data_IF_588478834129
#
_entry.id   IF_588478834129
#
_cell.length_a   1.000
_cell.length_b   1.000
_cell.length_c   1.000
_cell.angle_alpha   90.00
_cell.angle_beta   90.00
_cell.angle_gamma   90.00
#
_symmetry.space_group_name_H-M   'P 1'
#
loop_
_entity.id
_entity.type
_entity.pdbx_description
1 polymer ?
#
# COMPACT_ATOMS: atom_id res chain seq x y z
N UNK A 1 6.88 -15.30 46.31
CA UNK A 1 7.45 -14.53 47.30
C UNK A 1 7.72 -14.22 48.48
N UNK A 2 9.00 -13.76 49.11
CA UNK A 2 9.31 -14.18 50.69
C UNK A 2 8.72 -12.86 51.34
N UNK A 3 8.35 -12.86 52.16
CA UNK A 3 8.24 -11.71 52.80
C UNK A 3 8.83 -12.05 54.07
N UNK A 4 9.20 -11.07 54.58
CA UNK A 4 10.29 -10.81 55.99
C UNK A 4 9.59 -9.68 56.95
N UNK A 5 9.83 -9.95 58.30
CA UNK A 5 8.81 -9.34 58.88
C UNK A 5 8.87 -9.83 60.61
N UNK A 6 8.11 -9.23 61.69
CA UNK A 6 7.85 -9.58 62.42
C UNK A 6 6.52 -10.45 63.00
N UNK A 7 6.63 -11.36 64.28
CA UNK A 7 4.97 -11.38 64.53
C UNK A 7 4.36 -12.12 64.21
N UNK A 8 4.69 -12.98 62.76
CA UNK A 8 3.88 -13.77 62.46
C UNK A 8 3.16 -15.11 62.89
N UNK A 9 1.98 -15.11 62.68
CA UNK A 9 1.68 -16.65 63.24
C UNK A 9 1.05 -17.36 62.35
N UNK A 10 0.79 -18.91 62.15
CA UNK A 10 0.57 -19.95 61.38
C UNK A 10 -0.92 -19.77 61.42
N UNK A 11 -1.50 -19.39 60.35
CA UNK A 11 -3.00 -19.18 59.79
C UNK A 11 -2.97 -18.01 59.80
N UNK A 12 -2.22 -17.03 58.98
CA UNK A 12 -1.97 -15.75 58.47
C UNK A 12 -2.65 -15.74 57.38
N UNK A 13 -3.31 -14.36 56.83
CA UNK A 13 -3.78 -14.14 55.79
C UNK A 13 -2.73 -12.94 55.00
N UNK A 14 -2.82 -13.22 53.96
CA UNK A 14 -1.84 -11.81 52.98
C UNK A 14 -2.61 -11.63 52.02
N UNK A 15 -2.91 -9.80 51.71
CA UNK A 15 -3.50 -9.17 50.72
C UNK A 15 -2.58 -8.25 49.96
N UNK A 16 -2.57 -8.46 48.86
CA UNK A 16 -1.73 -7.02 48.44
C UNK A 16 -3.26 -6.06 48.33
N UNK A 17 -3.06 -4.48 48.52
CA UNK A 17 -4.01 -3.58 48.81
C UNK A 17 -3.02 -2.17 47.29
N UNK A 18 -4.00 -2.31 46.69
CA UNK A 18 -3.64 -1.28 45.43
C UNK A 18 -4.36 0.00 45.79
N UNK A 19 -3.64 0.73 45.32
CA UNK A 19 -3.82 2.29 45.31
C UNK A 19 -5.04 3.01 45.52
N UNK A 20 -5.87 1.96 45.11
CA UNK A 20 -7.28 2.70 44.85
C UNK A 20 -8.14 1.35 46.17
N UNK A 21 -7.21 1.69 46.73
CA UNK A 21 -7.96 0.69 48.33
C UNK A 21 -8.56 -0.78 48.55
N UNK A 22 -8.18 -1.26 46.97
CA UNK A 22 -8.89 -2.61 46.76
C UNK A 22 -8.16 -3.56 47.89
N UNK A 23 -8.16 -4.74 47.72
CA UNK A 23 -7.96 -5.67 48.76
C UNK A 23 -7.49 -7.42 47.61
N UNK A 24 -6.48 -7.75 47.26
CA UNK A 24 -6.41 -8.29 46.86
C UNK A 24 -5.84 -9.97 47.23
N UNK A 25 -6.72 -11.12 47.53
CA UNK A 25 -5.83 -11.91 48.66
C UNK A 25 -4.36 -12.63 47.84
N UNK A 26 -3.48 -13.30 48.58
CA UNK A 26 -2.66 -13.79 48.32
C UNK A 26 -2.81 -15.57 47.44
N UNK A 27 -2.44 -15.77 46.79
CA UNK A 27 -2.76 -17.16 45.66
C UNK A 27 -2.58 -18.84 46.98
N UNK A 28 -1.60 -18.21 47.59
CA UNK A 28 -0.81 -19.42 48.40
C UNK A 28 -0.35 -18.60 50.08
N UNK A 29 -0.59 -18.53 51.17
CA UNK A 29 0.22 -17.79 52.19
C UNK A 29 0.69 -19.47 52.95
N UNK A 30 2.07 -19.54 53.09
CA UNK A 30 3.08 -20.66 53.61
C UNK A 30 3.68 -19.60 54.87
N UNK A 31 3.36 -20.34 55.88
CA UNK A 31 3.91 -20.06 56.99
C UNK A 31 5.04 -20.54 57.31
N UNK A 32 6.50 -19.72 57.29
CA UNK A 32 8.06 -20.49 57.55
C UNK A 32 8.48 -20.26 58.94
N UNK A 33 7.88 -19.50 59.51
CA UNK A 33 8.27 -18.85 61.08
C UNK A 33 7.54 -17.48 61.36
N UNK A 34 8.27 -17.05 62.42
CA UNK A 34 6.92 -15.54 63.25
C UNK A 34 7.79 -14.58 62.63
N UNK A 35 9.04 -14.53 61.50
CA UNK A 35 9.71 -13.56 60.84
C UNK A 35 9.35 -13.83 59.90
N UNK A 36 9.15 -15.12 59.15
CA UNK A 36 8.68 -15.28 57.40
C UNK A 36 7.57 -16.11 57.49
N UNK A 37 6.87 -15.62 55.56
CA UNK A 37 5.99 -15.96 54.79
C UNK A 37 6.47 -16.39 53.63
N UNK A 38 6.60 -17.66 53.04
CA UNK A 38 6.29 -17.46 51.51
C UNK A 38 4.97 -17.72 50.76
N UNK A 39 4.84 -16.85 49.94
CA UNK A 39 3.74 -16.42 49.39
C UNK A 39 3.63 -16.40 47.58
N UNK A 40 2.44 -16.91 47.33
CA UNK A 40 2.19 -16.99 45.65
C UNK A 40 1.15 -15.54 45.40
N UNK A 41 2.12 -14.42 44.71
CA UNK A 41 1.32 -13.64 43.85
C UNK A 41 -0.01 -13.85 43.10
N UNK A 42 -0.91 -13.16 43.24
CA UNK A 42 -2.20 -13.24 42.49
C UNK A 42 -1.31 -12.64 41.28
N UNK A 43 -2.57 -12.92 39.88
CA UNK A 43 -2.50 -11.78 39.21
C UNK A 43 -3.11 -10.54 39.59
N UNK A 44 -2.04 -9.67 39.16
CA UNK A 44 -2.12 -7.94 39.63
C UNK A 44 -1.85 -6.98 38.34
N UNK A 45 -2.67 -6.03 38.39
CA UNK A 45 -2.65 -5.09 37.47
C UNK A 45 -2.12 -3.76 37.32
N UNK A 46 -1.45 -3.15 36.40
CA UNK A 46 -0.80 -2.03 36.49
C UNK A 46 -1.74 -0.82 37.08
N UNK A 47 -3.14 -0.64 36.24
CA UNK A 47 -3.84 0.05 36.74
C UNK A 47 -4.23 0.55 38.39
N UNK A 48 -4.03 -0.59 39.30
CA UNK A 48 -3.51 0.05 40.47
C UNK A 48 -2.58 -0.23 41.00
N UNK A 49 -1.75 -0.29 40.82
CA UNK A 49 -0.23 -0.12 41.78
C UNK A 49 0.12 1.13 41.78
N UNK A 50 1.28 1.42 42.67
CA UNK A 50 1.73 0.23 43.39
C UNK A 50 0.83 -0.49 44.43
N UNK A 51 1.58 -1.48 45.12
CA UNK A 51 0.71 -2.73 45.56
C UNK A 51 1.17 -2.51 47.09
N UNK A 52 0.69 -2.19 48.31
CA UNK A 52 1.41 -2.67 49.80
C UNK A 52 0.73 -3.47 50.05
N UNK A 53 1.39 -4.54 50.94
CA UNK A 53 0.88 -5.82 51.26
C UNK A 53 0.63 -5.92 52.63
N UNK A 54 -0.48 -6.14 53.14
CA UNK A 54 -1.20 -6.73 54.34
C UNK A 54 -1.34 -8.12 54.85
N UNK A 55 -0.54 -7.88 56.18
CA UNK A 55 -0.88 -9.40 56.65
C UNK A 55 -1.54 -9.15 57.88
N UNK A 56 -2.63 -10.00 58.16
CA UNK A 56 -3.73 -10.13 58.89
C UNK A 56 -3.46 -11.91 59.53
N UNK A 57 -3.14 -11.50 60.74
CA UNK A 57 -3.11 -12.86 61.70
C UNK A 57 -4.05 -13.15 62.46
N UNK A 58 -4.14 -14.48 62.72
CA UNK A 58 -5.43 -15.11 63.45
C UNK A 58 -6.13 -14.85 64.71
N UNK A 59 -5.26 -13.98 65.16
CA UNK A 59 -5.10 -13.26 66.77
C UNK A 59 -5.66 -12.29 66.91
N UNK A 60 -5.90 -11.48 65.44
CA UNK A 60 -6.45 -9.99 65.10
C UNK A 60 -5.84 -9.26 65.02
N UNK A 61 -3.99 -9.47 65.41
CA UNK A 61 -3.15 -8.73 64.81
C UNK A 61 -3.30 -8.68 63.57
N UNK A 62 -2.64 -7.00 63.08
CA UNK A 62 -2.42 -6.46 61.66
C UNK A 62 -1.01 -6.02 61.69
N UNK A 63 -0.56 -6.60 60.39
CA UNK A 63 0.85 -6.72 60.37
C UNK A 63 0.87 -5.80 58.73
N UNK A 64 1.27 -4.81 58.82
CA UNK A 64 1.05 -3.82 57.83
C UNK A 64 2.97 -4.06 57.00
N UNK A 65 3.38 -4.97 56.07
CA UNK A 65 4.32 -5.66 56.06
C UNK A 65 4.71 -4.65 55.03
N UNK A 66 5.25 -3.05 55.17
CA UNK A 66 5.73 -2.17 54.25
C UNK A 66 7.21 -2.63 53.41
N UNK A 67 6.39 -3.21 52.28
CA UNK A 67 7.79 -3.83 51.44
C UNK A 67 8.25 -2.98 50.10
N UNK A 68 9.10 -2.60 50.46
CA UNK A 68 10.41 -1.79 49.00
C UNK A 68 10.75 -2.54 47.84
N UNK A 69 9.40 -4.09 48.06
CA UNK A 69 9.36 -4.71 46.27
C UNK A 69 8.32 -3.68 46.15
N UNK A 70 8.48 -2.95 45.02
CA UNK A 70 7.48 -2.64 44.05
C UNK A 70 6.90 -4.12 43.70
N UNK A 71 6.26 -4.40 43.87
CA UNK A 71 5.50 -5.21 42.67
C UNK A 71 5.03 -5.05 41.94
N UNK A 72 6.01 -4.19 40.66
CA UNK A 72 5.48 -3.62 39.60
C UNK A 72 4.49 -4.50 39.38
N UNK A 73 3.13 -4.78 38.79
CA UNK A 73 2.76 -5.31 37.77
C UNK A 73 2.96 -5.42 36.58
N UNK A 74 4.30 -5.34 36.36
CA UNK A 74 4.67 -5.53 34.81
C UNK A 74 4.91 -3.72 34.74
N UNK A 75 4.90 -3.52 32.86
CA UNK A 75 4.56 -2.54 32.38
C UNK A 75 4.01 -3.15 31.16
N UNK A 76 2.80 -2.79 30.98
CA UNK A 76 1.87 -2.42 29.69
C UNK A 76 2.92 -2.52 28.24
N UNK A 77 2.65 -3.32 27.29
CA UNK A 77 3.16 -3.18 25.82
C UNK A 77 2.71 -2.12 25.33
N UNK A 78 4.35 -1.72 24.75
CA UNK A 78 4.78 -0.33 24.41
C UNK A 78 4.70 -0.81 22.52
N UNK A 79 3.93 -0.36 21.97
CA UNK A 79 3.75 -0.50 20.32
C UNK A 79 4.97 0.12 19.50
N UNK A 80 5.74 -0.20 19.15
CA UNK A 80 6.82 0.28 18.50
C UNK A 80 6.25 0.43 16.82
N UNK A 81 5.26 -0.09 15.79
CA UNK A 81 4.44 0.44 14.73
C UNK A 81 3.54 1.67 15.27
N UNK A 82 3.87 2.50 14.84
CA UNK A 82 3.27 3.99 14.62
C UNK A 82 1.79 3.75 14.73
N UNK A 83 1.03 4.40 15.03
CA UNK A 83 0.12 4.33 14.66
C UNK A 83 -0.17 5.05 13.13
N UNK A 84 -1.27 4.51 12.78
CA UNK A 84 -1.73 5.40 11.28
C UNK A 84 -1.90 4.41 10.12
N UNK A 85 -1.36 4.65 9.02
CA UNK A 85 -1.51 3.80 7.60
C UNK A 85 -0.84 2.15 8.06
N UNK A 86 -1.13 1.32 8.18
CA UNK A 86 -0.77 0.18 7.10
C UNK A 86 -0.25 -0.11 6.18
N UNK A 87 0.81 -1.04 5.76
CA UNK A 87 1.07 -1.32 4.14
C UNK A 87 2.04 -0.29 3.41
N UNK A 88 2.87 0.74 3.88
CA UNK A 88 3.25 1.86 3.48
C UNK A 88 2.72 2.68 2.58
N UNK A 89 1.57 2.32 2.04
CA UNK A 89 0.90 2.91 0.91
C UNK A 89 -0.63 2.35 1.17
N UNK A 90 -1.56 2.82 -0.17
CA UNK A 90 -2.71 2.48 -0.18
C UNK A 90 -2.94 0.80 -0.99
N UNK A 91 -3.64 -0.11 -1.04
CA UNK A 91 -3.31 -1.65 -1.36
C UNK A 91 -4.24 -1.84 -2.06
N UNK A 92 -3.68 -2.46 -3.37
CA UNK A 92 -5.02 -2.38 -4.23
C UNK A 92 -5.98 -3.62 -3.85
N UNK A 93 -7.11 -3.19 -4.64
CA UNK A 93 -7.69 -4.46 -4.25
C UNK A 93 -7.53 -5.84 -4.99
N UNK A 94 -8.52 -6.82 -4.30
CA UNK A 94 -8.02 -8.00 -4.42
C UNK A 94 -6.54 -8.20 -4.42
N UNK A 95 -5.42 -7.28 -3.80
CA UNK A 95 -4.37 -7.79 -3.62
C UNK A 95 -3.55 -9.23 -2.38
N UNK A 96 -2.72 -9.55 -2.43
CA UNK A 96 -2.29 -9.84 -1.49
C UNK A 96 -1.46 -8.98 -0.16
N UNK A 97 -1.91 -9.68 1.22
CA UNK A 97 -1.68 -8.70 2.16
C UNK A 97 -0.54 -9.29 3.23
N UNK A 98 0.51 -9.05 3.11
CA UNK A 98 1.47 -9.60 4.42
C UNK A 98 1.99 -8.22 5.53
N UNK A 99 1.81 -7.84 6.31
CA UNK A 99 2.04 -6.67 6.95
C UNK A 99 2.58 -7.34 8.23
N UNK A 100 3.10 -6.71 9.16
CA UNK A 100 3.86 -7.05 10.11
C UNK A 100 3.55 -5.83 11.14
N UNK A 101 3.01 -5.47 12.72
CA UNK A 101 2.71 -4.97 13.32
C UNK A 101 3.67 -5.25 15.02
N UNK A 102 3.73 -4.63 15.80
CA UNK A 102 4.90 -4.99 16.39
C UNK A 102 4.84 -4.29 17.81
N UNK A 103 4.78 -4.58 18.95
CA UNK A 103 5.08 -4.07 20.54
C UNK A 103 5.89 -4.86 21.10
N UNK A 104 6.82 -4.07 21.83
CA UNK A 104 7.87 -4.36 22.96
C UNK A 104 7.07 -4.39 24.85
N UNK A 105 7.42 -5.38 25.18
CA UNK A 105 7.41 -5.47 26.61
C UNK A 105 8.71 -5.34 27.83
N UNK A 106 8.56 -4.52 28.52
CA UNK A 106 9.68 -3.59 28.94
C UNK A 106 10.35 -4.61 29.99
N UNK A 107 9.29 -5.82 30.51
CA UNK A 107 9.72 -6.97 31.38
C UNK A 107 10.38 -8.27 30.94
N UNK A 108 10.42 -8.12 29.28
CA UNK A 108 10.29 -9.16 28.40
C UNK A 108 9.26 -10.50 28.06
N UNK A 109 8.09 -10.20 28.82
CA UNK A 109 6.88 -11.06 28.61
C UNK A 109 6.47 -11.50 27.26
N UNK A 110 6.46 -12.41 26.89
CA UNK A 110 5.74 -12.69 25.37
C UNK A 110 4.55 -11.41 25.15
N UNK A 111 4.34 -11.38 24.15
CA UNK A 111 2.89 -10.59 23.62
C UNK A 111 1.95 -11.32 22.72
N UNK A 112 0.81 -11.23 23.20
CA UNK A 112 -0.35 -11.37 22.28
C UNK A 112 -0.85 -10.43 21.38
N UNK A 113 -1.07 -10.52 20.05
CA UNK A 113 -1.98 -9.10 19.43
C UNK A 113 -3.32 -9.88 19.11
N UNK A 114 -4.15 -8.92 19.38
CA UNK A 114 -5.78 -9.33 18.81
C UNK A 114 -6.31 -7.98 18.52
N UNK A 115 -7.81 -8.10 17.64
CA UNK A 115 -8.47 -7.01 17.65
C UNK A 115 -9.29 -6.43 18.21
N UNK A 116 -9.85 -5.43 18.40
CA UNK A 116 -11.35 -4.89 19.04
C UNK A 116 -12.16 -4.44 18.41
N UNK A 117 -12.04 -4.29 17.21
CA UNK A 117 -12.88 -3.67 16.32
C UNK A 117 -14.18 -4.29 15.67
N UNK A 118 -13.21 -5.87 15.38
CA UNK A 118 -13.80 -6.32 14.28
C UNK A 118 -14.05 -5.98 12.56
N UNK A 119 -12.98 -5.13 12.38
CA UNK A 119 -13.15 -4.63 10.82
C UNK A 119 -11.98 -5.41 9.92
N UNK A 120 -10.88 -5.26 10.82
CA UNK A 120 -9.75 -6.35 10.15
C UNK A 120 -10.13 -7.79 9.57
N UNK A 121 -10.67 -8.57 11.13
CA UNK A 121 -10.38 -9.91 10.83
C UNK A 121 -11.82 -10.37 10.90
N UNK A 122 -13.26 -9.51 10.68
CA UNK A 122 -14.27 -10.06 10.08
C UNK A 122 -14.43 -9.83 8.76
N UNK A 123 -15.47 -11.13 8.66
CA UNK A 123 -16.21 -10.97 7.04
C UNK A 123 -17.60 -10.74 7.18
N UNK A 124 -18.23 -10.19 7.97
CA UNK A 124 -19.37 -9.89 8.16
C UNK A 124 -20.34 -8.77 6.82
N UNK A 125 -19.50 -8.33 6.45
CA UNK A 125 -19.19 -7.10 5.83
C UNK A 125 -18.24 -7.32 4.33
N UNK A 126 -17.85 -7.94 3.50
CA UNK A 126 -17.17 -7.60 2.34
C UNK A 126 -18.07 -7.47 1.23
N UNK A 127 -18.33 -6.29 0.97
CA UNK A 127 -17.00 -5.10 1.01
C UNK A 127 -17.13 -4.06 1.65
N UNK A 128 -18.30 -3.58 2.25
CA UNK A 128 -18.49 -2.51 3.10
C UNK A 128 -17.64 -1.77 4.27
N UNK A 129 -17.51 -3.02 4.84
CA UNK A 129 -17.55 -2.47 6.29
C UNK A 129 -15.97 -2.74 7.03
N UNK A 130 -15.88 -4.48 6.35
CA UNK A 130 -14.45 -5.13 7.11
C UNK A 130 -13.77 -5.76 6.11
N UNK A 131 -12.63 -6.37 6.34
CA UNK A 131 -11.47 -6.75 5.41
C UNK A 131 -11.24 -8.59 5.21
N UNK A 132 -11.50 -9.19 6.50
CA UNK A 132 -11.64 -10.12 6.26
C UNK A 132 -10.22 -10.64 6.20
N UNK A 133 -9.23 -10.24 6.73
CA UNK A 133 -7.95 -10.69 7.42
C UNK A 133 -7.58 -11.35 8.20
N UNK A 134 -6.86 -11.96 8.20
CA UNK A 134 -5.87 -12.59 9.50
C UNK A 134 -5.05 -12.15 9.90
N UNK A 135 -4.96 -11.85 11.18
CA UNK A 135 -4.10 -11.19 12.48
C UNK A 135 -3.21 -12.70 12.89
N UNK A 136 -2.14 -12.33 13.13
CA UNK A 136 -1.39 -13.95 13.57
C UNK A 136 -1.28 -13.37 14.80
N UNK A 137 -2.22 -13.87 16.53
CA UNK A 137 -1.78 -13.43 17.97
C UNK A 137 -0.11 -13.73 17.72
N UNK A 138 0.58 -14.22 17.74
CA UNK A 138 2.27 -14.51 18.43
C UNK A 138 3.30 -13.80 17.77
N UNK A 139 2.95 -13.85 16.11
CA UNK A 139 3.87 -12.73 15.33
C UNK A 139 3.51 -11.44 14.94
N UNK A 140 1.76 -11.07 14.84
CA UNK A 140 1.46 -9.44 14.37
C UNK A 140 1.37 -9.34 13.11
N UNK A 141 1.69 -10.69 12.91
CA UNK A 141 1.75 -10.72 11.00
C UNK A 141 -0.02 -10.54 10.37
N UNK A 142 -0.77 -9.45 10.09
CA UNK A 142 -1.96 -9.44 9.33
C UNK A 142 -1.33 -10.05 7.94
N UNK A 143 -2.29 -10.99 7.27
CA UNK A 143 -2.21 -11.55 6.22
C UNK A 143 -3.57 -11.90 5.46
N UNK A 144 -3.61 -12.18 4.44
CA UNK A 144 -4.77 -12.41 3.78
C UNK A 144 -5.20 -11.81 2.11
N UNK A 145 -6.28 -11.05 1.43
CA UNK A 145 -6.65 -10.99 0.67
C UNK A 145 -7.49 -9.09 0.75
N UNK A 146 -6.81 -8.32 0.38
CA UNK A 146 -7.75 -7.25 0.54
C UNK A 146 -8.86 -7.26 -0.18
N UNK A 147 -10.26 -6.43 0.63
CA UNK A 147 -11.81 -6.82 0.05
C UNK A 147 -11.72 -5.89 -1.66
N UNK A 148 -12.41 -6.96 -2.27
CA UNK A 148 -12.74 -6.10 -3.67
C UNK A 148 -14.16 -4.76 -3.25
N UNK A 149 -13.32 -3.71 -3.50
CA UNK A 149 -13.73 -2.38 -3.15
C UNK A 149 -14.23 -1.52 -4.52
N UNK A 150 -15.33 -1.15 -4.48
CA UNK A 150 -15.79 -0.19 -5.71
C UNK A 150 -15.46 1.63 -5.90
N UNK A 151 -14.83 2.11 -4.88
CA UNK A 151 -14.24 2.51 -4.45
C UNK A 151 -13.21 2.72 -3.65
N UNK A 152 -12.10 3.72 -3.82
CA UNK A 152 -10.82 3.94 -2.72
C UNK A 152 -11.87 3.58 -1.10
N UNK A 153 -11.47 3.01 -0.02
CA UNK A 153 -11.97 2.73 1.16
C UNK A 153 -10.86 2.86 2.00
N UNK A 154 -11.22 2.97 3.31
CA UNK A 154 -10.39 3.04 4.72
C UNK A 154 -11.24 2.57 5.45
N UNK A 155 -10.12 1.61 5.30
CA UNK A 155 -10.75 0.64 6.70
C UNK A 155 -10.25 0.67 8.23
N UNK A 156 -10.80 1.42 9.46
CA UNK A 156 -9.99 2.37 11.05
C UNK A 156 -10.63 0.86 11.48
N UNK A 157 -9.36 0.55 12.52
CA UNK A 157 -9.88 -0.93 13.35
C UNK A 157 -8.79 -0.47 14.59
N UNK A 158 -8.70 -1.42 15.66
CA UNK A 158 -7.70 -1.32 16.72
C UNK A 158 -7.19 -2.80 17.27
N UNK A 159 -5.96 -2.39 17.16
CA UNK A 159 -5.23 -3.38 17.58
C UNK A 159 -5.26 -3.40 19.27
N UNK A 160 -5.17 -4.94 19.87
CA UNK A 160 -5.02 -4.67 21.23
C UNK A 160 -3.06 -5.59 21.26
N UNK A 161 -2.34 -5.01 21.95
CA UNK A 161 -0.95 -5.90 21.99
C UNK A 161 -1.29 -6.20 23.79
N UNK A 162 -1.19 -7.56 24.33
CA UNK A 162 -1.21 -7.80 25.94
C UNK A 162 -0.17 -8.68 26.01
N UNK A 163 0.28 -8.69 27.05
CA UNK A 163 1.52 -9.02 28.06
C UNK A 163 0.96 -10.62 28.57
N UNK A 164 1.91 -11.58 29.10
CA UNK A 164 1.01 -12.72 29.92
C UNK A 164 0.35 -12.21 31.13
N UNK A 165 0.82 -11.46 31.93
CA UNK A 165 0.53 -10.60 32.97
C UNK A 165 -0.67 -9.95 32.53
N UNK A 166 -1.42 -10.27 31.28
CA UNK A 166 -2.82 -9.40 30.77
C UNK A 166 -2.96 -7.75 30.90
N UNK A 167 -1.77 -7.21 31.46
CA UNK A 167 -1.31 -5.89 30.74
C UNK A 167 -1.91 -5.97 29.19
N UNK A 168 -2.41 -4.25 28.86
CA UNK A 168 -2.68 -4.65 27.11
C UNK A 168 -2.21 -2.77 26.94
N UNK A 169 -1.96 -2.96 25.76
CA UNK A 169 -2.27 -1.38 25.33
C UNK A 169 -2.87 -1.46 23.58
N UNK A 170 -3.65 -0.51 23.77
CA UNK A 170 -4.74 -0.61 22.76
C UNK A 170 -3.79 0.39 21.29
N UNK A 171 -4.18 0.54 20.09
CA UNK A 171 -3.37 1.31 19.25
C UNK A 171 -4.11 1.32 17.82
N UNK A 172 -5.03 2.20 17.49
CA UNK A 172 -5.35 3.01 16.36
C UNK A 172 -4.67 2.30 14.83
N UNK A 173 -5.00 2.07 14.24
CA UNK A 173 -4.51 1.79 12.63
C UNK A 173 -5.67 1.86 11.81
N UNK A 174 -5.32 2.19 10.29
CA UNK A 174 -5.67 1.66 9.07
C UNK A 174 -5.22 1.69 8.06
N UNK A 175 -5.63 0.56 7.12
CA UNK A 175 -5.59 0.05 5.30
C UNK A 175 -6.27 0.77 4.55
N UNK A 176 -5.78 1.51 3.98
CA UNK A 176 -6.71 1.92 2.47
C UNK A 176 -6.48 1.03 1.20
N UNK A 177 -7.75 0.18 0.90
CA UNK A 177 -8.01 -0.32 -0.05
C UNK A 177 -8.31 0.55 -1.50
N UNK A 178 -7.72 0.60 -2.92
CA UNK A 178 -8.08 1.14 -3.67
C UNK A 178 -8.60 0.30 -4.40
N UNK A 179 -9.95 1.11 -5.17
CA UNK A 179 -10.69 0.14 -6.29
C UNK A 179 -10.05 0.51 -7.58
N UNK A 180 -8.95 0.94 -7.76
CA UNK A 180 -8.38 1.21 -9.17
C UNK A 180 -7.24 1.96 -8.90
N UNK A 181 -5.98 1.43 -10.16
CA UNK A 181 -4.91 1.93 -9.63
C UNK A 181 -4.88 3.30 -10.67
N UNK A 182 -3.84 4.46 -9.86
CA UNK A 182 -4.34 5.59 -10.29
C UNK A 182 -3.35 5.84 -11.45
N UNK A 183 -4.05 6.77 -12.29
CA UNK A 183 -3.26 6.74 -14.02
C UNK A 183 -2.29 7.21 -14.07
N UNK A 184 -1.18 6.43 -15.12
CA UNK A 184 0.30 6.74 -15.61
C UNK A 184 0.14 7.50 -16.77
N UNK A 185 0.92 8.32 -17.00
CA UNK A 185 1.42 9.48 -17.99
C UNK A 185 2.36 9.05 -18.59
N UNK A 186 2.44 8.79 -19.41
CA UNK A 186 3.70 8.11 -20.71
C UNK A 186 4.71 9.46 -21.31
N UNK A 187 3.60 10.50 -21.32
CA UNK A 187 3.82 11.84 -21.97
C UNK A 187 2.96 12.89 -21.43
N UNK A 188 2.99 13.96 -20.85
CA UNK A 188 2.10 15.05 -20.60
C UNK A 188 2.90 16.15 -20.93
N UNK A 189 2.51 16.92 -21.54
CA UNK A 189 2.84 18.41 -21.95
C UNK A 189 2.40 19.61 -20.79
N UNK A 190 2.88 20.27 -21.11
CA UNK A 190 2.67 21.80 -20.52
C UNK A 190 1.46 22.45 -20.45
N UNK A 191 1.18 22.15 -21.76
CA UNK A 191 -0.55 22.95 -21.48
C UNK A 191 -1.59 21.57 -20.71
N UNK A 192 -1.41 20.61 -20.49
CA UNK A 192 -1.71 19.30 -19.71
C UNK A 192 -1.46 19.14 -18.57
N UNK A 193 -0.71 20.53 -17.61
CA UNK A 193 -0.11 20.66 -16.46
C UNK A 193 1.62 19.68 -16.08
N UNK A 194 2.02 18.62 -17.17
CA UNK A 194 3.18 17.67 -17.22
C UNK A 194 4.66 18.70 -17.83
N UNK A 195 5.45 17.48 -17.82
CA UNK A 195 6.66 18.31 -18.17
C UNK A 195 7.54 17.46 -19.32
N UNK A 196 6.67 17.04 -20.15
CA UNK A 196 6.47 16.03 -21.38
C UNK A 196 7.26 14.45 -21.07
N UNK A 197 8.23 13.92 -21.33
CA UNK A 197 8.03 11.98 -20.84
C UNK A 197 8.25 11.99 -19.84
N UNK A 198 7.82 10.67 -19.48
CA UNK A 198 7.84 10.67 -17.69
C UNK A 198 9.21 9.73 -17.74
N UNK A 199 9.75 9.85 -15.95
CA UNK A 199 11.05 9.28 -15.85
C UNK A 199 11.49 7.69 -16.26
N UNK A 200 12.55 7.74 -17.08
CA UNK A 200 12.92 6.71 -18.21
C UNK A 200 12.63 6.27 -19.13
N UNK A 201 11.06 7.36 -19.88
CA UNK A 201 10.70 7.05 -21.56
C UNK A 201 11.11 7.65 -21.89
N UNK A 202 11.51 7.33 -23.14
CA UNK A 202 12.72 7.36 -24.25
C UNK A 202 11.95 7.95 -25.58
N UNK A 203 11.91 8.54 -26.29
CA UNK A 203 11.53 8.74 -27.62
C UNK A 203 12.71 8.08 -28.82
N UNK A 204 12.04 8.14 -29.82
CA UNK A 204 12.90 7.43 -30.62
C UNK A 204 11.68 7.12 -31.82
N UNK A 205 12.43 7.18 -33.27
CA UNK A 205 12.21 7.11 -34.39
C UNK A 205 12.70 5.98 -35.43
N UNK A 206 12.38 5.49 -36.17
CA UNK A 206 12.95 4.54 -37.20
C UNK A 206 11.71 5.23 -38.29
N UNK A 207 12.67 3.97 -39.98
CA UNK A 207 11.69 4.34 -41.12
C UNK A 207 12.29 5.09 -41.63
N UNK A 208 12.54 5.12 -42.77
CA UNK A 208 12.71 5.97 -43.95
C UNK A 208 13.24 5.79 -45.55
N UNK A 209 12.36 6.38 -46.50
CA UNK A 209 13.10 5.43 -47.82
C UNK A 209 13.86 6.73 -48.25
N UNK A 210 15.49 6.30 -48.94
CA UNK A 210 15.93 7.47 -49.28
C UNK A 210 15.70 8.71 -49.61
N UNK A 211 14.70 8.68 -50.38
CA UNK A 211 14.15 9.44 -51.40
C UNK A 211 13.30 10.54 -50.55
N UNK A 212 13.10 10.72 -49.09
CA UNK A 212 12.35 10.88 -48.00
C UNK A 212 12.85 12.12 -46.76
N UNK A 213 12.43 12.99 -46.59
CA UNK A 213 12.95 13.77 -45.54
C UNK A 213 11.75 13.68 -43.83
N UNK A 214 12.25 14.12 -42.88
CA UNK A 214 11.62 14.17 -41.57
C UNK A 214 12.29 13.60 -40.41
N UNK A 215 11.40 13.87 -39.38
CA UNK A 215 12.28 13.28 -38.03
C UNK A 215 10.82 13.30 -37.03
N UNK A 216 11.48 12.76 -35.34
CA UNK A 216 10.78 12.68 -34.82
C UNK A 216 11.20 13.25 -33.42
N UNK A 217 10.76 14.15 -32.29
CA UNK A 217 11.30 14.82 -31.66
C UNK A 217 10.18 14.96 -30.49
N UNK A 218 10.82 14.51 -29.07
CA UNK A 218 10.18 14.70 -27.96
C UNK A 218 10.68 15.88 -26.92
N UNK A 219 10.04 16.80 -26.99
CA UNK A 219 10.23 18.22 -25.65
C UNK A 219 9.06 18.15 -24.65
N UNK A 220 9.52 18.95 -23.28
CA UNK A 220 8.33 19.16 -22.29
C UNK A 220 7.12 19.75 -22.95
N UNK A 221 6.66 20.04 -23.99
CA UNK A 221 5.66 20.08 -24.30
C UNK A 221 4.75 19.13 -25.16
N UNK A 222 5.22 18.64 -25.94
CA UNK A 222 4.73 17.84 -27.00
C UNK A 222 5.81 16.42 -27.64
N UNK A 223 5.11 15.71 -27.91
CA UNK A 223 5.61 14.56 -29.01
C UNK A 223 5.35 15.11 -30.85
N UNK A 224 6.34 14.98 -31.46
CA UNK A 224 6.10 15.66 -32.60
C UNK A 224 6.46 15.00 -33.85
N UNK A 225 6.07 14.05 -34.65
CA UNK A 225 6.32 13.24 -35.80
C UNK A 225 6.15 14.38 -37.15
N UNK A 226 6.59 13.88 -38.11
CA UNK A 226 6.84 14.95 -39.42
C UNK A 226 7.78 14.07 -40.41
N UNK A 227 7.21 13.99 -41.36
CA UNK A 227 7.67 13.33 -42.74
C UNK A 227 6.84 14.16 -44.25
N UNK A 228 8.18 13.97 -44.98
CA UNK A 228 7.85 14.85 -46.41
C UNK A 228 8.30 13.70 -47.20
N UNK A 229 7.36 13.16 -48.22
CA UNK A 229 7.96 12.39 -49.30
C UNK A 229 8.71 13.71 -50.80
N UNK A 230 9.76 13.21 -51.52
CA UNK A 230 10.46 13.85 -52.14
C UNK A 230 9.82 13.40 -53.44
N UNK A 231 10.37 14.10 -54.85
CA UNK A 231 9.86 13.39 -56.58
C UNK A 231 10.90 12.05 -56.14
N UNK A 232 10.93 11.02 -57.18
CA UNK A 232 10.96 10.18 -57.93
C UNK A 232 11.11 8.73 -57.21
N UNK A 233 11.73 7.51 -57.72
CA UNK A 233 11.32 6.57 -57.21
C UNK A 233 11.39 6.06 -55.51
N UNK A 234 10.85 5.33 -54.66
CA UNK A 234 10.56 5.27 -53.14
C UNK A 234 10.50 6.44 -52.78
N UNK A 235 10.03 7.72 -53.33
CA UNK A 235 9.60 9.35 -53.04
C UNK A 235 8.52 9.09 -51.72
N UNK A 236 8.31 7.83 -51.28
CA UNK A 236 6.92 8.06 -50.32
C UNK A 236 8.01 7.62 -49.11
N UNK A 237 7.03 8.14 -48.46
CA UNK A 237 7.58 7.34 -46.61
C UNK A 237 6.75 6.45 -45.39
N UNK A 238 7.52 5.42 -45.24
CA UNK A 238 6.95 5.30 -43.86
C UNK A 238 8.04 5.62 -42.90
N UNK A 239 7.37 6.38 -41.59
CA UNK A 239 8.14 6.58 -40.85
C UNK A 239 7.52 6.61 -38.98
N UNK A 240 7.73 5.86 -38.06
CA UNK A 240 7.38 5.75 -37.12
C UNK A 240 8.31 5.85 -35.51
N UNK A 241 7.28 7.10 -35.29
CA UNK A 241 8.53 7.50 -33.77
C UNK A 241 7.24 6.67 -33.01
N UNK A 242 8.40 6.18 -31.40
CA UNK A 242 7.77 5.54 -30.82
C UNK A 242 8.80 5.44 -29.15
N UNK A 243 8.34 5.22 -28.36
CA UNK A 243 8.80 5.21 -27.10
C UNK A 243 9.65 3.84 -26.93
N UNK A 244 10.19 3.78 -25.81
CA UNK A 244 11.01 2.37 -25.18
C UNK A 244 9.73 2.03 -24.67
N UNK A 245 10.42 0.64 -24.22
CA UNK A 245 9.38 -0.45 -23.94
C UNK A 245 8.43 0.33 -22.50
N UNK A 246 8.03 -0.03 -22.18
CA UNK A 246 6.74 0.81 -21.15
C UNK A 246 5.80 -0.26 -21.11
N UNK A 247 5.95 -1.03 -19.07
CA UNK A 247 4.93 -2.27 -18.89
C UNK A 247 3.43 -0.95 -18.21
N UNK A 248 2.28 -1.54 -19.11
CA UNK A 248 0.85 -1.14 -19.08
C UNK A 248 0.75 -1.51 -17.46
N UNK A 249 0.36 -1.16 -16.53
CA UNK A 249 0.06 -1.27 -15.33
C UNK A 249 -1.37 -2.18 -15.33
N UNK A 250 -1.59 -2.90 -14.43
CA UNK A 250 -2.41 -3.90 -14.05
C UNK A 250 -3.61 -3.27 -13.84
N UNK A 251 -4.49 -3.03 -14.59
CA UNK A 251 -5.76 -2.76 -13.66
C UNK A 251 -6.26 -1.47 -15.16
N UNK A 252 -5.18 -0.98 -15.59
CA UNK A 252 -5.55 -0.22 -16.81
C UNK A 252 -6.53 -0.55 -17.74
N UNK A 253 -7.55 0.13 -17.99
CA UNK A 253 -8.43 -0.56 -18.81
C UNK A 253 -9.17 0.59 -20.31
N UNK A 254 -8.27 1.95 -19.61
CA UNK A 254 -8.56 2.94 -20.68
C UNK A 254 -7.16 3.69 -21.00
N UNK A 255 -7.16 4.05 -22.17
CA UNK A 255 -5.69 5.11 -22.82
C UNK A 255 -6.59 6.05 -23.39
N UNK A 256 -5.28 7.85 -23.27
CA UNK A 256 -6.31 8.34 -23.52
C UNK A 256 -4.85 8.94 -24.52
N UNK A 257 -5.15 9.46 -25.49
CA UNK A 257 -4.08 9.76 -26.70
C UNK A 257 -4.96 11.62 -26.95
N UNK A 258 -4.17 12.51 -26.51
CA UNK A 258 -4.55 14.16 -26.81
C UNK A 258 -4.01 14.41 -28.32
N UNK A 259 -4.15 14.59 -29.20
CA UNK A 259 -3.69 15.33 -31.02
C UNK A 259 -3.96 16.77 -30.95
N UNK A 260 -2.97 17.45 -30.49
CA UNK A 260 -3.08 19.14 -30.30
C UNK A 260 -2.99 19.42 -31.45
N UNK A 261 -2.61 19.16 -32.70
CA UNK A 261 -2.02 19.67 -34.52
C UNK A 261 -1.94 18.12 -34.99
N UNK A 262 -2.24 18.33 -36.01
CA UNK A 262 -2.09 17.36 -37.44
C UNK A 262 -2.37 18.02 -38.92
N UNK A 263 -1.22 17.99 -39.37
CA UNK A 263 -1.36 18.57 -40.81
C UNK A 263 -1.01 16.86 -41.78
N UNK A 264 -1.91 17.12 -43.22
CA UNK A 264 -1.52 16.13 -44.02
C UNK A 264 -1.88 16.24 -45.49
N UNK A 265 -1.15 15.82 -46.43
CA UNK A 265 -1.60 15.91 -47.84
C UNK A 265 -1.42 14.28 -48.24
N UNK A 266 -2.18 13.49 -49.26
CA UNK A 266 -2.17 11.99 -49.50
C UNK A 266 -1.59 11.19 -48.65
N UNK A 267 -2.16 11.19 -47.50
CA UNK A 267 -1.50 9.90 -46.37
C UNK A 267 -2.52 9.52 -45.21
N UNK A 268 -1.60 8.62 -44.70
CA UNK A 268 -2.52 7.76 -43.33
C UNK A 268 -1.22 8.04 -42.46
N UNK A 269 -2.26 7.96 -40.90
CA UNK A 269 -1.57 8.31 -39.61
C UNK A 269 -2.28 7.49 -38.56
N UNK A 270 -1.52 7.29 -37.79
CA UNK A 270 -2.27 7.13 -36.87
C UNK A 270 -1.29 6.94 -35.53
N UNK A 271 -2.13 6.59 -34.10
CA UNK A 271 -1.80 6.11 -32.77
C UNK A 271 -1.92 4.85 -32.37
N UNK A 272 -0.96 4.07 -31.59
CA UNK A 272 -1.26 2.77 -31.70
C UNK A 272 -0.68 2.57 -30.06
N UNK A 273 -0.92 1.55 -29.55
CA UNK A 273 -0.18 0.40 -28.77
C UNK A 273 0.90 -0.88 -29.31
N UNK A 274 2.07 -0.52 -29.89
CA UNK A 274 1.88 -2.28 -30.05
C UNK A 274 3.10 -3.35 -29.01
N UNK A 275 2.67 -4.48 -29.50
CA UNK A 275 3.49 -5.77 -29.00
C UNK A 275 4.79 -5.86 -29.07
N UNK A 276 5.59 -5.86 -30.43
CA UNK A 276 6.68 -5.40 -30.50
C UNK A 276 7.25 -4.50 -30.77
N UNK A 277 8.55 -3.72 -30.34
CA UNK A 277 9.05 -2.43 -30.88
C UNK A 277 9.60 -2.34 -32.54
N UNK A 278 8.89 -0.53 -33.25
CA UNK A 278 9.05 -0.88 -34.03
C UNK A 278 10.63 -0.84 -34.83
N UNK A 279 10.67 -1.10 -35.66
CA UNK A 279 12.21 -1.48 -36.56
C UNK A 279 12.14 -1.66 -38.24
N UNK A 280 13.34 -0.87 -38.76
CA UNK A 280 13.19 -0.48 -40.25
C UNK A 280 12.04 0.30 -40.63
N UNK A 281 11.32 -0.03 -41.65
CA UNK A 281 9.68 0.12 -42.17
C UNK A 281 9.05 -0.89 -41.23
N UNK A 282 8.67 -0.97 -40.12
CA UNK A 282 7.84 -1.74 -39.22
C UNK A 282 7.50 -0.90 -38.13
N UNK A 283 6.24 -1.09 -37.84
CA UNK A 283 5.62 -0.22 -36.98
C UNK A 283 5.66 -1.18 -35.65
N UNK A 284 5.68 -2.13 -35.78
CA UNK A 284 5.90 -3.02 -34.63
C UNK A 284 4.01 -3.62 -34.94
N UNK A 285 3.28 -4.91 -34.13
CA UNK A 285 2.48 -5.24 -34.36
C UNK A 285 1.22 -4.50 -33.12
N UNK A 286 0.64 -4.51 -33.87
CA UNK A 286 -0.63 -3.69 -33.35
C UNK A 286 -1.14 -4.94 -31.84
N UNK A 287 -1.39 -4.24 -30.61
CA UNK A 287 -1.54 -4.65 -29.38
C UNK A 287 -3.35 -3.66 -29.13
N UNK A 288 -3.62 -2.33 -29.55
CA UNK A 288 -4.85 -1.87 -29.37
C UNK A 288 -4.33 -0.64 -29.66
N UNK A 289 -5.54 0.50 -29.87
CA UNK A 289 -5.31 1.81 -30.42
C UNK A 289 -5.38 1.82 -32.15
N UNK A 290 -5.55 2.69 -32.71
CA UNK A 290 -5.72 2.71 -33.95
C UNK A 290 -4.65 3.00 -35.09
N UNK A 291 -4.05 1.87 -35.46
CA UNK A 291 -2.86 2.54 -36.46
C UNK A 291 -4.05 2.73 -38.18
N UNK A 292 -3.22 3.73 -38.76
CA UNK A 292 -3.52 4.61 -39.78
C UNK A 292 -5.01 4.87 -40.15
N UNK A 293 -5.91 5.01 -38.91
CA UNK A 293 -7.34 5.69 -38.80
C UNK A 293 -7.49 7.01 -39.31
N UNK A 294 -6.53 7.71 -39.57
CA UNK A 294 -6.87 9.39 -40.07
C UNK A 294 -7.37 9.88 -39.13
N UNK A 295 -6.77 10.42 -37.55
CA UNK A 295 -7.13 10.56 -36.36
C UNK A 295 -7.30 11.97 -36.81
N UNK A 296 -8.23 13.20 -36.15
CA UNK A 296 -8.70 13.76 -35.90
C UNK A 296 -7.64 14.48 -34.30
N UNK A 297 -7.94 16.48 -34.64
CA UNK A 297 -7.47 16.40 -33.47
C UNK A 297 -8.73 16.28 -32.44
N UNK A 298 -8.18 16.38 -31.16
CA UNK A 298 -8.67 16.79 -29.64
C UNK A 298 -7.98 15.14 -28.91
N UNK A 299 -8.78 14.62 -27.72
CA UNK A 299 -8.96 13.39 -27.27
C UNK A 299 -9.28 11.68 -28.01
N UNK A 300 -8.83 11.34 -27.62
CA UNK A 300 -9.40 9.82 -28.82
C UNK A 300 -9.12 9.00 -27.14
N UNK A 301 -9.71 8.40 -27.13
CA UNK A 301 -10.03 7.17 -25.56
C UNK A 301 -9.96 5.72 -26.30
N UNK A 302 -9.15 5.02 -25.69
CA UNK A 302 -9.17 3.39 -26.00
C UNK A 302 -9.12 2.70 -25.05
N UNK A 303 -9.98 1.70 -25.62
CA UNK A 303 -10.28 0.27 -24.36
C UNK A 303 -8.73 -0.49 -24.43
N UNK A 304 -8.24 -0.75 -23.27
CA UNK A 304 -7.13 -1.48 -23.04
C UNK A 304 -7.38 -3.05 -22.96
N UNK A 305 -7.26 -3.80 -24.18
CA UNK A 305 -7.77 -5.17 -23.71
C UNK A 305 -7.14 -6.03 -22.22
N UNK A 306 -7.35 -6.64 -21.59
CA UNK A 306 -6.70 -7.21 -20.51
C UNK A 306 -5.75 -8.20 -20.85
N UNK A 307 -5.93 -8.40 -21.83
CA UNK A 307 -4.64 -9.11 -21.94
C UNK A 307 -2.95 -8.51 -22.56
N UNK A 308 -3.32 -7.09 -22.25
CA UNK A 308 -1.98 -6.00 -22.76
C UNK A 308 -1.98 -5.58 -21.18
N UNK A 309 -2.71 -5.89 -20.34
CA UNK A 309 -2.47 -5.25 -18.75
C UNK A 309 -1.29 -6.00 -18.35
N UNK A 310 -0.50 -5.39 -17.54
CA UNK A 310 0.84 -5.56 -16.88
C UNK A 310 1.84 -6.24 -18.33
N UNK A 311 1.46 -6.04 -19.55
CA UNK A 311 2.44 -6.34 -20.80
C UNK A 311 3.57 -5.15 -20.91
N UNK A 312 4.78 -5.49 -21.35
CA UNK A 312 6.15 -4.76 -22.16
C UNK A 312 4.82 -4.15 -23.72
N UNK A 313 4.50 -3.05 -23.93
CA UNK A 313 3.94 -2.40 -24.56
C UNK A 313 4.87 -0.89 -25.27
N UNK A 314 4.51 -0.37 -26.39
CA UNK A 314 5.83 0.69 -27.08
C UNK A 314 4.44 2.19 -27.84
N UNK A 315 4.04 2.51 -27.03
CA UNK A 315 3.67 3.69 -28.14
C UNK A 315 3.92 4.76 -29.17
N UNK A 316 3.09 3.92 -30.37
CA UNK A 316 3.83 4.19 -31.77
C UNK A 316 2.55 5.59 -32.52
N UNK A 317 3.28 6.41 -32.86
CA UNK A 317 3.13 7.25 -33.54
C UNK A 317 3.44 7.25 -35.36
N UNK A 318 2.31 6.67 -36.17
CA UNK A 318 2.63 6.71 -37.67
C UNK A 318 2.68 7.04 -38.72
N UNK A 319 3.19 7.24 -40.07
CA UNK A 319 2.31 7.03 -41.25
C UNK A 319 3.05 6.58 -42.31
N UNK A 320 2.16 6.87 -43.65
CA UNK A 320 2.87 6.57 -44.42
C UNK A 320 2.01 7.38 -45.79
N UNK A 321 3.26 7.56 -46.46
CA UNK A 321 3.06 8.54 -47.92
C UNK A 321 3.44 8.12 -48.84
N UNK A 322 3.03 8.77 -50.25
CA UNK A 322 3.38 8.38 -51.54
C UNK A 322 4.12 9.56 -51.56
N UNK A 323 4.82 10.13 -52.82
CA UNK A 323 5.55 11.27 -53.55
C UNK A 323 4.52 12.07 -53.35
N UNK A 324 5.49 13.31 -53.14
CA UNK A 324 4.71 14.65 -52.73
C UNK A 324 4.43 14.60 -51.50
N UNK A 325 3.89 13.57 -50.88
CA UNK A 325 2.81 13.36 -49.94
C UNK A 325 3.91 14.40 -48.50
N UNK A 326 2.87 14.69 -47.54
CA UNK A 326 3.76 15.37 -46.16
C UNK A 326 2.43 14.70 -45.24
N UNK A 327 3.12 14.21 -43.90
CA UNK A 327 2.17 14.57 -42.91
C UNK A 327 2.77 15.11 -41.51
N UNK A 328 2.33 16.21 -40.66
CA UNK A 328 3.29 16.45 -39.27
C UNK A 328 1.76 15.60 -38.02
N UNK A 329 2.31 15.78 -37.09
CA UNK A 329 1.36 15.12 -35.83
C UNK A 329 1.96 15.41 -34.53
N UNK A 330 1.14 16.51 -33.76
CA UNK A 330 1.89 16.67 -32.37
C UNK A 330 0.70 16.25 -31.50
N UNK A 331 1.00 15.54 -30.33
CA UNK A 331 0.53 14.92 -29.54
C UNK A 331 1.43 15.75 -27.98
N UNK A 332 -0.01 15.68 -27.12
CA UNK A 332 0.06 16.83 -26.48
C UNK A 332 -0.06 15.64 -24.92
N UNK A 333 -0.65 14.23 -25.06
CA UNK A 333 -1.22 13.39 -23.73
C UNK A 333 -1.25 12.17 -24.44
N UNK A 334 -0.41 11.47 -23.69
CA UNK A 334 -0.48 9.95 -23.49
C UNK A 334 -0.78 9.29 -22.07
N UNK A 335 -1.93 8.96 -21.88
CA UNK A 335 -2.00 8.32 -20.44
C UNK A 335 -2.65 6.93 -20.40
N UNK A 336 -2.59 6.22 -19.99
CA UNK A 336 -2.96 5.15 -19.09
C UNK A 336 -4.04 5.11 -17.87
N UNK A 337 -5.05 4.93 -18.07
CA UNK A 337 -5.98 4.56 -16.78
C UNK A 337 -7.23 3.45 -16.28
N UNK A 338 -7.48 3.10 -15.29
CA UNK A 338 -8.46 2.18 -14.88
C UNK A 338 -10.08 3.87 -15.32
N UNK A 339 -11.26 3.25 -15.93
CA UNK A 339 -11.69 4.11 -16.26
C UNK A 339 -12.72 4.65 -14.71
N UNK A 340 -12.10 3.99 -13.30
CA UNK A 340 -13.19 4.87 -12.68
C UNK A 340 -12.00 5.39 -11.34
N UNK A 341 -10.76 5.71 -12.45
CA UNK A 341 -9.73 6.33 -11.83
C UNK A 341 -9.66 7.34 -12.93
N UNK A 342 -9.54 7.98 -13.38
CA UNK A 342 -9.25 8.42 -14.15
C UNK A 342 -7.90 9.89 -15.01
#
# INVERSE_FOLDING_TARGET
MVIRGEGFVSGCTVHYVGNDGTNIAAGTVTFNSSTQLTIVSPVLTVDKAPYAIKVTNPDGGLIIAAPEVEVTAGSAPNWTTTQGQLGGGPIQKNAAVNITVAASDADGQAIAYSETTSVLTSNSNTPAATMNLSLNSSTGVISGTSPNVSADTTYNFTLRATDTATNFADRNFYIIVQAAPPPSYWFRGSSQGGSGLASGVTWSHTGYYPNATGGSNANSNRLYNYGQGNSGTYAGFRQTGYTNGITIPVGHDRCDIYISAIQRNNYSNGNQWTSTQPSGNSAGTAAFGDLMSNPSTGLHTYTIPSADQGQVRYFTMTGYAGQYGYWSQEVTLVKTYNQNNP
#
